data_IF_327245482640
#
_entry.id   IF_327245482640
#
_cell.length_a   1.000
_cell.length_b   1.000
_cell.length_c   1.000
_cell.angle_alpha   90.00
_cell.angle_beta   90.00
_cell.angle_gamma   90.00
#
_symmetry.space_group_name_H-M   'P 1'
#
loop_
_entity.id
_entity.type
_entity.pdbx_description
1 polymer ?
#
# COMPACT_ATOMS: atom_id res chain seq x y z
N UNK A 1 0.35 -1.30 -12.88
CA UNK A 1 -0.01 0.24 -13.09
C UNK A 1 0.72 1.30 -11.91
N UNK A 2 1.76 0.83 -11.28
CA UNK A 2 2.60 1.60 -10.73
C UNK A 2 3.63 1.95 -11.74
N UNK A 3 3.71 2.11 -13.16
CA UNK A 3 4.98 2.45 -13.84
C UNK A 3 4.54 3.67 -14.67
N UNK A 4 3.00 3.57 -15.21
CA UNK A 4 2.08 4.50 -15.39
C UNK A 4 1.50 5.69 -14.36
N UNK A 5 1.79 5.10 -12.92
CA UNK A 5 1.36 6.40 -12.16
C UNK A 5 2.93 7.00 -11.83
N UNK A 6 4.23 6.79 -12.09
CA UNK A 6 5.34 7.24 -11.90
C UNK A 6 5.73 8.16 -12.66
N UNK A 7 5.31 7.51 -14.12
CA UNK A 7 5.66 8.27 -15.71
C UNK A 7 4.15 9.66 -15.02
N UNK A 8 3.67 9.85 -15.18
CA UNK A 8 2.37 10.53 -14.70
C UNK A 8 2.92 11.54 -13.95
N UNK A 9 3.60 11.22 -12.85
CA UNK A 9 3.89 12.14 -11.76
C UNK A 9 5.84 13.42 -12.19
N UNK A 10 6.20 12.86 -13.35
CA UNK A 10 7.13 13.37 -13.74
C UNK A 10 6.84 14.71 -14.65
N UNK A 11 5.22 14.74 -14.81
CA UNK A 11 4.73 15.33 -15.92
C UNK A 11 4.47 16.32 -14.87
N UNK A 12 4.22 17.99 -15.14
CA UNK A 12 3.43 19.33 -14.43
C UNK A 12 3.80 19.76 -13.10
N UNK A 13 5.45 19.60 -13.52
CA UNK A 13 6.37 20.44 -12.11
C UNK A 13 6.38 21.91 -12.61
N UNK A 14 5.76 22.58 -13.30
CA UNK A 14 6.14 24.20 -13.61
C UNK A 14 4.34 24.69 -13.22
N UNK A 15 4.35 25.99 -13.35
CA UNK A 15 3.23 26.85 -12.64
C UNK A 15 2.23 26.38 -14.36
N UNK A 16 2.38 26.31 -14.88
CA UNK A 16 0.99 25.92 -16.57
C UNK A 16 0.72 24.57 -16.31
N UNK A 17 -0.38 24.26 -16.74
CA UNK A 17 -1.55 23.27 -16.90
C UNK A 17 -0.91 22.34 -17.68
N UNK A 18 -0.74 20.75 -17.43
CA UNK A 18 -0.49 19.73 -18.08
C UNK A 18 -1.11 18.66 -18.20
N UNK A 19 -1.44 17.78 -19.21
CA UNK A 19 -1.70 17.14 -19.51
C UNK A 19 -1.55 15.40 -19.94
N UNK A 20 -1.50 14.38 -19.49
CA UNK A 20 -1.24 13.48 -19.71
C UNK A 20 -2.36 12.57 -20.82
N UNK A 21 -1.97 12.09 -21.80
CA UNK A 21 -2.83 11.16 -22.91
C UNK A 21 -2.83 10.26 -22.67
N UNK A 22 -3.06 9.35 -22.45
CA UNK A 22 -3.25 7.74 -22.50
C UNK A 22 -3.86 7.15 -23.70
N UNK A 23 -3.05 6.34 -24.39
CA UNK A 23 -3.12 5.74 -26.14
C UNK A 23 -3.29 4.28 -25.22
N UNK A 24 -3.97 3.48 -25.45
CA UNK A 24 -4.08 1.82 -25.86
C UNK A 24 -5.19 1.40 -26.83
N UNK A 25 -4.20 0.31 -27.76
CA UNK A 25 -4.97 -0.51 -28.66
C UNK A 25 -5.27 -1.86 -27.88
N UNK A 26 -6.02 -2.06 -27.48
CA UNK A 26 -6.36 -3.10 -26.91
C UNK A 26 -7.99 -3.54 -26.76
N UNK A 27 -8.21 -4.33 -26.69
CA UNK A 27 -9.81 -4.84 -25.99
C UNK A 27 -9.86 -5.60 -24.69
N UNK A 28 -8.55 -6.15 -23.77
CA UNK A 28 -8.34 -6.39 -22.71
C UNK A 28 -9.65 -5.73 -21.90
N UNK A 29 -10.82 -6.03 -21.72
CA UNK A 29 -11.02 -5.28 -20.35
C UNK A 29 -10.08 -4.97 -19.01
N UNK A 30 -9.35 -5.78 -18.78
CA UNK A 30 -8.28 -5.75 -17.19
C UNK A 30 -7.35 -4.43 -17.66
N UNK A 31 -7.11 -4.24 -19.19
CA UNK A 31 -5.98 -3.59 -19.61
C UNK A 31 -6.70 -1.58 -19.29
N UNK A 32 -8.29 -1.64 -19.86
CA UNK A 32 -9.09 -0.67 -20.29
C UNK A 32 -9.39 -0.55 -18.44
N UNK A 33 -9.76 -0.82 -17.73
CA UNK A 33 -9.83 -1.01 -16.02
C UNK A 33 -8.49 -0.17 -15.48
N UNK A 34 -7.80 -0.52 -15.52
CA UNK A 34 -6.55 0.01 -15.70
C UNK A 34 -5.90 1.29 -15.89
N UNK A 35 -6.41 1.55 -17.10
CA UNK A 35 -6.20 3.13 -17.71
C UNK A 35 -7.52 3.87 -17.67
N UNK A 36 -8.79 3.31 -17.04
CA UNK A 36 -9.73 4.05 -16.22
C UNK A 36 -9.18 4.61 -14.68
N UNK A 37 -8.84 3.98 -13.77
CA UNK A 37 -8.63 4.27 -12.46
C UNK A 37 -7.23 4.89 -12.40
N UNK A 38 -6.63 5.41 -13.87
CA UNK A 38 -5.31 5.99 -14.15
C UNK A 38 -5.75 7.68 -14.29
N UNK A 39 -6.85 7.32 -15.20
CA UNK A 39 -7.66 9.08 -15.21
C UNK A 39 -8.49 9.47 -13.95
N UNK A 40 -8.90 8.89 -13.36
CA UNK A 40 -9.80 9.21 -12.24
C UNK A 40 -9.44 9.65 -11.61
N UNK A 41 -8.31 8.68 -10.84
CA UNK A 41 -7.16 8.86 -9.28
C UNK A 41 -6.57 9.62 -9.46
N UNK A 42 -5.32 10.30 -8.59
CA UNK A 42 -3.86 11.29 -8.22
C UNK A 42 -3.44 10.42 -7.12
N UNK A 43 -4.17 9.78 -6.41
CA UNK A 43 -3.80 8.87 -5.32
C UNK A 43 -3.27 7.95 -5.61
N UNK A 44 -1.59 7.65 -5.27
CA UNK A 44 -1.33 6.25 -5.51
C UNK A 44 -1.55 5.19 -4.93
N UNK A 45 -1.85 5.34 -3.47
CA UNK A 45 -2.66 4.13 -2.67
C UNK A 45 -3.67 3.53 -3.45
N UNK A 46 -4.61 4.67 -3.93
CA UNK A 46 -6.01 3.96 -4.58
C UNK A 46 -5.67 3.24 -5.61
N UNK A 47 -4.59 3.67 -6.35
CA UNK A 47 -4.44 3.08 -8.09
C UNK A 47 -3.79 1.91 -7.64
N UNK A 48 -3.11 1.76 -6.28
CA UNK A 48 -2.37 0.55 -5.87
C UNK A 48 -2.91 -0.90 -5.59
N UNK A 49 -4.42 -0.30 -4.96
CA UNK A 49 -5.44 -1.10 -4.08
C UNK A 49 -6.09 -1.31 -5.67
N UNK A 50 -6.48 -0.42 -6.22
CA UNK A 50 -7.16 -1.09 -7.57
C UNK A 50 -6.51 -2.37 -8.65
N UNK A 51 -4.93 -2.03 -8.41
CA UNK A 51 -4.22 -2.80 -9.39
C UNK A 51 -4.20 -3.81 -8.71
N UNK A 52 -3.87 -3.96 -7.89
CA UNK A 52 -3.79 -5.28 -6.73
C UNK A 52 -5.56 -6.22 -6.61
N UNK A 53 -6.98 -5.58 -6.89
CA UNK A 53 -8.03 -5.87 -7.22
C UNK A 53 -7.83 -6.58 -8.82
N UNK A 54 -7.41 -6.24 -9.42
CA UNK A 54 -7.41 -6.46 -11.00
C UNK A 54 -6.80 -7.41 -11.11
N UNK A 55 -5.28 -7.77 -10.27
CA UNK A 55 -4.56 -8.82 -11.09
C UNK A 55 -4.93 -9.69 -10.31
N UNK A 56 -5.64 -9.65 -9.21
CA UNK A 56 -6.00 -11.08 -8.45
C UNK A 56 -4.76 -11.24 -7.06
N UNK A 57 -4.91 -11.46 -6.19
CA UNK A 57 -4.16 -11.97 -5.33
C UNK A 57 -3.16 -12.91 -5.69
N UNK A 58 -3.51 -13.84 -6.64
CA UNK A 58 -2.40 -15.20 -7.30
C UNK A 58 -1.03 -14.64 -7.53
N UNK A 59 -1.30 -13.43 -7.84
CA UNK A 59 -0.34 -12.77 -8.69
C UNK A 59 0.94 -12.18 -7.96
N UNK A 60 0.61 -11.24 -6.69
CA UNK A 60 1.64 -11.40 -6.20
C UNK A 60 2.30 -12.08 -5.10
N UNK A 61 1.67 -13.19 -4.98
CA UNK A 61 2.70 -14.31 -4.46
C UNK A 61 3.58 -15.15 -5.43
N UNK A 62 3.38 -14.89 -6.66
CA UNK A 62 4.02 -15.84 -8.03
C UNK A 62 5.46 -14.77 -8.02
N UNK A 63 5.28 -13.46 -7.82
CA UNK A 63 6.58 -12.67 -7.51
C UNK A 63 7.23 -13.00 -6.17
N UNK A 64 8.16 -13.68 -5.60
CA UNK A 64 8.77 -13.80 -4.36
C UNK A 64 8.96 -12.23 -4.14
N UNK A 65 8.60 -11.58 -3.21
CA UNK A 65 9.36 -10.49 -2.53
C UNK A 65 9.89 -11.25 -1.23
N UNK A 66 11.01 -10.80 -1.45
CA UNK A 66 12.31 -11.31 -0.60
C UNK A 66 12.19 -10.22 0.46
N UNK A 67 11.60 -10.16 1.82
CA UNK A 67 11.84 -9.19 2.59
C UNK A 67 10.39 -9.60 3.99
N UNK A 68 9.33 -9.79 3.22
CA UNK A 68 8.54 -9.39 4.16
C UNK A 68 8.58 -10.92 5.33
N UNK A 69 8.52 -10.83 6.53
CA UNK A 69 8.33 -12.54 7.16
C UNK A 69 7.46 -12.63 6.93
N UNK A 70 7.67 -14.07 6.44
CA UNK A 70 6.40 -15.37 6.45
C UNK A 70 5.32 -14.71 7.26
N UNK A 71 4.27 -14.13 6.57
CA UNK A 71 2.99 -13.55 6.98
C UNK A 71 2.39 -15.28 7.18
N UNK A 72 2.45 -16.04 8.01
CA UNK A 72 2.03 -17.81 7.63
C UNK A 72 0.40 -17.26 8.00
N UNK A 73 -0.23 -17.08 7.36
CA UNK A 73 -1.37 -17.84 6.88
C UNK A 73 -2.72 -16.29 7.39
N UNK A 74 -3.10 -15.77 6.00
CA UNK A 74 -4.71 -15.73 6.03
C UNK A 74 -4.81 -15.62 4.61
N UNK A 75 -6.10 -15.89 4.10
CA UNK A 75 -6.54 -15.69 3.08
C UNK A 75 -6.51 -14.21 2.57
N UNK A 76 -5.11 -13.75 2.16
CA UNK A 76 -5.69 -11.99 2.22
C UNK A 76 -6.78 -11.07 1.14
N UNK A 77 -7.37 -11.89 0.48
CA UNK A 77 -8.83 -11.88 -0.15
C UNK A 77 -9.50 -11.74 0.64
N UNK A 78 -9.85 -13.04 1.05
CA UNK A 78 -11.21 -12.52 1.83
C UNK A 78 -10.92 -12.03 3.77
N UNK A 79 -9.82 -11.91 3.88
CA UNK A 79 -9.12 -11.22 5.06
C UNK A 79 -9.20 -9.46 4.53
N UNK A 80 -9.41 -9.22 3.32
CA UNK A 80 -8.68 -7.79 2.36
C UNK A 80 -9.51 -6.84 3.82
N UNK A 81 -11.04 -6.65 3.81
CA UNK A 81 -12.07 -5.81 5.00
C UNK A 81 -10.78 -5.86 6.06
N UNK A 82 -10.55 -6.58 7.07
CA UNK A 82 -10.13 -7.25 8.29
C UNK A 82 -8.30 -6.04 8.13
N UNK A 83 -7.44 -6.80 6.77
CA UNK A 83 -6.45 -5.92 6.40
C UNK A 83 -6.71 -4.48 6.78
N UNK A 84 -7.66 -3.60 6.29
CA UNK A 84 -7.89 -2.36 6.09
C UNK A 84 -8.54 -1.76 7.35
N UNK A 85 -9.26 -2.58 7.83
CA UNK A 85 -9.51 -2.26 9.49
C UNK A 85 -8.19 -1.77 10.27
N UNK A 86 -7.03 -3.48 10.33
CA UNK A 86 -6.49 -3.41 11.00
C UNK A 86 -5.41 -2.23 10.29
N UNK A 87 -5.20 -1.87 9.19
CA UNK A 87 -4.52 -0.36 8.63
C UNK A 87 -4.96 0.52 9.23
N UNK A 88 -6.39 1.03 9.45
CA UNK A 88 -7.11 2.35 9.79
C UNK A 88 -6.94 2.43 11.09
N UNK A 89 -6.79 1.02 12.02
CA UNK A 89 -6.77 1.28 13.18
C UNK A 89 -5.08 1.55 13.88
N UNK A 90 -4.33 0.85 13.40
CA UNK A 90 -3.05 1.34 13.23
C UNK A 90 -2.31 2.60 13.09
N UNK A 91 -3.03 3.38 12.06
CA UNK A 91 -3.28 4.88 12.08
C UNK A 91 -3.50 5.80 12.93
N UNK A 92 -4.82 5.34 13.16
CA UNK A 92 -5.45 6.31 13.98
C UNK A 92 -5.02 6.09 15.96
N UNK A 93 -4.28 4.69 15.81
CA UNK A 93 -3.43 4.36 17.03
C UNK A 93 -2.31 5.43 17.16
N UNK A 94 -1.58 5.41 16.27
CA UNK A 94 -0.24 5.69 15.95
C UNK A 94 -0.34 8.13 15.73
N UNK A 95 -1.61 7.99 15.14
CA UNK A 95 -1.94 9.36 15.46
C UNK A 95 -1.91 10.05 17.04
N UNK A 96 -2.89 8.99 17.93
CA UNK A 96 -3.02 9.53 18.97
C UNK A 96 -1.80 9.00 20.06
N UNK A 97 -1.15 8.04 19.77
CA UNK A 97 0.08 7.49 20.44
C UNK A 97 1.41 7.32 19.85
N UNK A 98 1.66 8.25 19.16
CA UNK A 98 3.21 7.32 18.27
C UNK A 98 3.99 6.57 18.28
N UNK A 99 4.78 6.77 19.70
CA UNK A 99 5.51 5.88 20.54
C UNK A 99 5.47 5.05 21.14
N UNK A 100 3.79 4.59 21.14
CA UNK A 100 3.27 3.64 22.12
C UNK A 100 3.44 3.84 23.67
N UNK A 101 3.15 5.10 24.22
CA UNK A 101 3.83 5.63 25.50
C UNK A 101 2.97 5.41 26.89
N UNK A 102 1.56 5.27 26.14
CA UNK A 102 0.52 4.97 26.76
C UNK A 102 -0.02 3.80 27.34
N UNK A 103 -0.05 3.35 28.78
CA UNK A 103 0.10 2.17 29.69
C UNK A 103 -0.76 1.26 28.56
N UNK A 104 -1.94 1.85 28.34
CA UNK A 104 -2.97 0.70 27.51
C UNK A 104 -2.30 0.09 26.33
N UNK A 105 -1.09 0.82 26.01
CA UNK A 105 -0.72 0.32 24.61
C UNK A 105 0.93 -0.06 24.87
N UNK A 106 1.45 -0.68 26.49
CA UNK A 106 2.63 -1.25 26.67
C UNK A 106 2.82 -2.65 26.01
N UNK A 107 1.73 -3.72 26.27
CA UNK A 107 2.10 -4.70 26.07
C UNK A 107 2.22 -4.77 24.40
N UNK A 108 1.35 -3.95 23.30
CA UNK A 108 1.77 -3.83 22.16
C UNK A 108 3.11 -3.26 21.70
N UNK A 109 3.68 -2.59 22.32
CA UNK A 109 4.68 -1.69 21.86
C UNK A 109 6.16 -2.88 22.54
N UNK A 110 5.36 -3.69 23.56
CA UNK A 110 6.50 -4.85 23.82
C UNK A 110 6.81 -5.85 22.55
N UNK A 111 5.44 -6.38 22.27
CA UNK A 111 5.88 -7.68 21.01
C UNK A 111 5.83 -6.62 19.55
N UNK A 112 5.78 -5.51 19.23
CA UNK A 112 6.52 -4.76 18.24
C UNK A 112 7.56 -4.67 18.08
N UNK A 113 8.21 -4.52 19.75
CA UNK A 113 9.74 -4.62 19.79
C UNK A 113 10.19 -6.37 19.51
N UNK A 114 9.57 -6.77 20.49
CA UNK A 114 10.12 -8.28 20.24
C UNK A 114 10.31 -9.22 18.58
N UNK A 115 9.07 -8.35 17.72
CA UNK A 115 8.90 -9.51 16.27
C UNK A 115 9.45 -8.99 15.28
N UNK A 116 9.80 -7.19 15.92
CA UNK A 116 10.26 -6.10 14.71
C UNK A 116 11.54 -5.32 15.02
N UNK A 117 11.97 -5.47 16.43
CA UNK A 117 12.91 -4.78 16.49
C UNK A 117 14.20 -4.34 15.84
N UNK A 118 14.70 -5.33 15.65
CA UNK A 118 16.03 -5.79 15.19
C UNK A 118 15.85 -5.21 13.04
N UNK A 119 14.58 -5.03 12.79
CA UNK A 119 14.44 -4.83 11.25
C UNK A 119 14.02 -3.62 11.17
N UNK A 120 13.14 -2.74 12.39
CA UNK A 120 12.28 -1.19 12.20
C UNK A 120 13.58 -0.27 13.03
N UNK A 121 15.18 -0.60 12.93
CA UNK A 121 16.02 0.09 14.00
C UNK A 121 15.47 0.93 14.68
N UNK A 122 14.27 0.52 15.57
CA UNK A 122 13.54 1.24 17.24
C UNK A 122 14.79 0.81 17.94
N UNK A 123 16.00 0.50 18.03
CA UNK A 123 16.60 0.33 19.18
C UNK A 123 17.90 1.32 19.51
N UNK A 124 17.54 2.32 18.11
CA UNK A 124 18.59 3.51 18.16
C UNK A 124 18.00 5.11 18.30
N UNK A 125 16.35 4.97 18.87
CA UNK A 125 16.09 6.52 19.42
C UNK A 125 15.52 6.23 20.70
N UNK A 126 16.43 6.98 21.29
CA UNK A 126 16.98 6.83 22.79
C UNK A 126 15.59 7.05 24.30
#
# INVERSE_FOLDING_TARGET
>A
LAQLHQLRGRIGRGQSKSYCFLFAETEDEVAVSRLNIMTRSRDGFEIAEHDLKLRGPGELFSVRQHGLPDLKIANIVDDFELLNLARRDAFTLIADDPILTQPAHATLRQEIIRRFGDKLGLVDVG
#
